data_IF_385134349650
#
_entry.id   IF_385134349650
#
_cell.length_a   1.000
_cell.length_b   1.000
_cell.length_c   1.000
_cell.angle_alpha   90.00
_cell.angle_beta   90.00
_cell.angle_gamma   90.00
#
_symmetry.space_group_name_H-M   'P 1'
#
loop_
_entity.id
_entity.type
_entity.pdbx_description
1 polymer ?
#
# COMPACT_ATOMS: atom_id res chain seq x y z
N UNK A 1 44.97 -4.13 -36.41
CA UNK A 1 44.75 -4.98 -35.72
C UNK A 1 44.42 -5.02 -34.52
N UNK A 2 43.43 -4.80 -33.68
CA UNK A 2 43.14 -4.80 -32.71
C UNK A 2 42.66 -5.60 -31.85
N UNK A 3 42.77 -6.16 -30.82
CA UNK A 3 42.62 -7.47 -30.18
C UNK A 3 41.21 -7.06 -29.33
N UNK A 4 40.08 -7.78 -29.53
CA UNK A 4 39.12 -7.41 -28.57
C UNK A 4 39.62 -8.29 -27.24
N UNK A 5 39.04 -7.96 -26.19
CA UNK A 5 38.81 -8.68 -25.03
C UNK A 5 37.42 -9.36 -24.89
N UNK A 6 36.96 -10.41 -24.98
CA UNK A 6 35.58 -10.93 -24.57
C UNK A 6 35.76 -11.40 -23.07
N UNK A 7 34.93 -11.06 -22.29
CA UNK A 7 35.02 -11.37 -20.81
C UNK A 7 34.04 -12.77 -20.79
N UNK A 8 34.33 -14.29 -20.37
CA UNK A 8 33.45 -14.94 -20.08
C UNK A 8 33.45 -15.05 -18.52
N UNK A 9 31.79 -14.73 -18.26
CA UNK A 9 31.18 -14.88 -17.07
C UNK A 9 31.32 -16.45 -16.77
N UNK A 10 31.97 -17.45 -15.67
CA UNK A 10 31.76 -18.25 -15.09
C UNK A 10 30.68 -18.07 -14.11
N UNK A 11 29.45 -18.83 -14.32
CA UNK A 11 28.72 -18.83 -12.71
C UNK A 11 29.04 -20.31 -12.37
N UNK A 12 29.26 -19.32 -10.76
CA UNK A 12 29.38 -20.52 -9.92
C UNK A 12 28.40 -20.73 -9.29
N UNK A 13 28.08 -22.25 -9.24
CA UNK A 13 26.55 -22.57 -8.33
C UNK A 13 27.52 -23.34 -7.09
N UNK A 14 27.11 -23.16 -6.56
CA UNK A 14 27.29 -23.55 -4.93
C UNK A 14 26.35 -24.71 -4.51
N UNK A 15 26.54 -25.49 -4.52
CA UNK A 15 25.95 -26.60 -3.84
C UNK A 15 25.62 -26.69 -2.64
N UNK A 16 24.37 -26.61 -2.19
CA UNK A 16 24.57 -27.29 -0.36
C UNK A 16 24.86 -28.75 -0.07
N UNK A 17 25.61 -28.91 0.57
CA UNK A 17 26.09 -30.26 1.51
C UNK A 17 26.16 -29.68 2.60
N UNK A 18 24.75 -29.97 3.63
CA UNK A 18 24.92 -30.51 5.03
C UNK A 18 26.47 -31.54 5.29
N UNK A 19 26.45 -30.97 6.77
CA UNK A 19 27.89 -32.27 7.50
C UNK A 19 27.89 -31.61 8.79
N UNK A 20 26.72 -31.60 9.75
CA UNK A 20 26.76 -32.62 11.46
C UNK A 20 27.70 -32.00 12.41
N UNK A 21 27.13 -31.30 13.41
CA UNK A 21 27.66 -31.52 14.91
C UNK A 21 27.30 -30.39 15.53
N UNK A 22 26.06 -30.54 15.82
CA UNK A 22 25.73 -29.93 17.41
C UNK A 22 24.98 -30.74 18.23
N UNK A 23 26.07 -31.29 19.44
CA UNK A 23 25.51 -31.45 20.57
C UNK A 23 25.09 -31.44 21.66
N UNK A 24 23.23 -31.55 22.33
CA UNK A 24 23.21 -31.87 23.38
C UNK A 24 22.26 -32.81 23.37
N UNK A 25 22.48 -33.36 24.12
CA UNK A 25 22.22 -35.05 25.14
C UNK A 25 20.59 -34.44 25.63
N UNK A 26 20.05 -36.00 25.69
CA UNK A 26 18.38 -35.62 26.06
C UNK A 26 18.52 -35.82 27.56
N UNK A 27 17.46 -34.95 27.95
CA UNK A 27 16.46 -34.67 29.33
C UNK A 27 15.39 -34.60 29.10
N UNK A 28 14.53 -35.62 29.10
CA UNK A 28 12.74 -35.88 29.33
C UNK A 28 12.61 -35.23 30.64
N UNK A 29 12.26 -34.21 30.85
CA UNK A 29 11.25 -34.32 31.89
C UNK A 29 9.80 -33.30 31.52
N UNK A 30 8.54 -33.37 32.20
CA UNK A 30 7.49 -33.22 32.01
C UNK A 30 7.41 -31.86 31.45
N UNK A 31 5.97 -31.65 30.64
CA UNK A 31 5.13 -30.16 30.38
C UNK A 31 5.06 -29.41 31.58
N UNK A 32 5.46 -28.58 31.98
CA UNK A 32 4.68 -27.52 33.00
C UNK A 32 4.10 -26.70 32.34
N UNK A 33 2.57 -26.72 32.35
CA UNK A 33 2.05 -25.84 31.95
C UNK A 33 2.21 -24.05 32.29
N UNK A 34 2.50 -23.36 31.04
CA UNK A 34 2.80 -22.00 31.60
C UNK A 34 2.10 -21.54 29.64
N UNK A 35 0.56 -20.93 30.22
CA UNK A 35 0.11 -20.45 28.92
C UNK A 35 0.28 -19.32 29.19
N UNK A 36 1.10 -18.55 28.10
CA UNK A 36 1.89 -17.77 27.81
C UNK A 36 1.33 -16.99 26.51
N UNK A 37 0.22 -16.80 26.25
CA UNK A 37 -0.53 -16.04 25.12
C UNK A 37 -0.14 -14.76 25.33
N UNK A 38 1.51 -14.64 24.47
CA UNK A 38 1.38 -12.93 23.84
C UNK A 38 1.17 -13.11 22.99
N UNK A 39 -0.33 -12.31 22.53
CA UNK A 39 -0.82 -12.44 20.68
C UNK A 39 0.33 -11.05 20.64
N UNK A 40 0.71 -11.58 18.96
CA UNK A 40 1.50 -11.20 18.48
C UNK A 40 0.63 -10.48 17.48
N UNK A 41 0.77 -9.24 17.60
CA UNK A 41 0.02 -8.58 16.59
C UNK A 41 -0.01 -8.55 15.22
N UNK A 42 -0.81 -8.78 14.23
CA UNK A 42 -0.99 -8.66 12.95
C UNK A 42 0.33 -9.41 11.89
N UNK A 43 1.04 -10.29 12.46
CA UNK A 43 2.12 -10.97 10.99
C UNK A 43 1.35 -10.94 9.93
N UNK A 44 1.41 -10.12 9.00
CA UNK A 44 0.85 -10.31 7.67
C UNK A 44 2.00 -11.52 6.74
N UNK A 45 1.60 -13.09 7.24
CA UNK A 45 2.25 -13.73 6.30
C UNK A 45 2.09 -13.56 4.76
N UNK A 46 2.65 -13.28 3.99
CA UNK A 46 2.75 -13.62 2.56
C UNK A 46 2.36 -14.81 1.88
N UNK A 47 1.67 -15.60 1.79
CA UNK A 47 1.51 -17.01 1.15
C UNK A 47 2.08 -16.65 -0.62
N UNK A 48 2.52 -18.32 -0.42
CA UNK A 48 3.15 -18.58 -1.87
C UNK A 48 1.94 -18.59 -3.06
N UNK A 49 1.99 -18.02 -4.08
CA UNK A 49 0.99 -17.93 -5.46
C UNK A 49 -0.05 -18.94 -5.35
N UNK A 50 -1.14 -19.18 -4.90
CA UNK A 50 -2.07 -20.01 -5.69
C UNK A 50 -2.77 -20.33 -4.29
N UNK A 51 -2.00 -20.65 -3.13
CA UNK A 51 -2.67 -20.79 -1.68
C UNK A 51 -3.54 -20.49 -1.65
N UNK A 52 -4.64 -21.24 -0.91
CA UNK A 52 -5.91 -20.36 -0.33
C UNK A 52 -5.54 -19.35 1.06
N UNK A 53 -5.91 -18.75 0.79
CA UNK A 53 -5.56 -17.23 2.28
C UNK A 53 -7.01 -16.92 2.64
N UNK A 54 -7.50 -16.46 4.35
CA UNK A 54 -7.95 -15.87 4.63
C UNK A 54 -8.82 -14.62 3.85
N UNK A 55 -7.59 -13.95 3.97
CA UNK A 55 -7.82 -12.38 3.37
C UNK A 55 -6.92 -12.28 1.92
N UNK A 56 -7.52 -11.60 1.33
CA UNK A 56 -6.60 -11.16 -0.25
C UNK A 56 -7.10 -9.05 0.23
N UNK A 57 -5.18 -8.48 -0.31
CA UNK A 57 -5.22 -7.23 -0.04
C UNK A 57 -4.08 -6.82 -1.14
N UNK A 58 -3.85 -5.62 -1.30
CA UNK A 58 -3.03 -5.13 -2.23
C UNK A 58 -1.32 -4.48 -1.21
N UNK A 59 -0.74 -5.08 -1.53
CA UNK A 59 0.75 -5.03 -1.31
C UNK A 59 1.60 -3.60 -2.54
N UNK A 60 1.97 -2.78 -2.11
CA UNK A 60 2.56 -1.78 -2.41
C UNK A 60 3.81 -1.18 -2.12
N UNK A 61 5.06 -1.67 -2.97
CA UNK A 61 6.32 -1.23 -2.83
C UNK A 61 7.02 -0.32 -3.51
N UNK A 62 8.11 0.32 -2.99
CA UNK A 62 8.81 1.10 -3.49
C UNK A 62 10.46 0.82 -3.96
N UNK A 63 10.49 -0.25 -4.98
CA UNK A 63 11.85 -0.60 -5.11
C UNK A 63 12.62 -0.19 -6.67
N UNK A 64 11.98 0.95 -7.40
CA UNK A 64 12.41 1.36 -8.37
C UNK A 64 12.94 2.92 -8.09
N UNK A 65 14.31 3.17 -8.26
CA UNK A 65 14.61 4.36 -8.45
C UNK A 65 14.22 5.29 -9.61
N UNK A 66 13.06 4.84 -10.25
CA UNK A 66 12.74 5.44 -11.69
C UNK A 66 11.33 6.18 -11.76
N UNK A 67 10.33 5.29 -10.87
CA UNK A 67 9.17 5.43 -10.70
C UNK A 67 8.75 5.30 -9.40
N UNK A 68 7.90 5.19 -9.18
CA UNK A 68 6.90 5.18 -7.96
C UNK A 68 6.02 4.01 -7.93
N UNK A 69 6.13 3.21 -6.39
CA UNK A 69 5.12 2.52 -6.10
C UNK A 69 3.66 2.88 -6.27
N UNK A 70 3.11 2.62 -6.84
CA UNK A 70 1.66 3.06 -7.20
C UNK A 70 0.35 2.16 -7.22
N UNK A 71 -0.70 2.48 -6.82
CA UNK A 71 -1.87 1.52 -6.96
C UNK A 71 -2.59 2.76 -7.68
N UNK A 72 -3.18 3.00 -9.22
CA UNK A 72 -3.82 4.35 -9.82
C UNK A 72 -5.37 3.75 -10.21
N UNK A 73 -6.39 4.36 -9.39
CA UNK A 73 -7.39 4.38 -10.34
C UNK A 73 -7.64 5.85 -11.28
N UNK A 74 -7.66 5.35 -12.71
CA UNK A 74 -8.09 6.66 -13.33
C UNK A 74 -9.26 6.69 -13.90
N UNK A 75 -10.26 7.69 -13.56
CA UNK A 75 -11.55 7.84 -14.11
C UNK A 75 -11.93 8.13 -15.52
N UNK A 76 -10.72 8.99 -16.03
CA UNK A 76 -10.60 9.25 -17.27
C UNK A 76 -9.96 8.75 -18.55
N UNK A 77 -9.86 7.60 -18.40
CA UNK A 77 -8.83 6.30 -19.38
C UNK A 77 -9.79 5.10 -19.79
N UNK A 78 -9.90 5.38 -21.45
CA UNK A 78 -10.63 4.21 -22.54
C UNK A 78 -9.75 2.73 -21.32
N UNK A 79 -8.89 2.58 -21.23
CA UNK A 79 -8.31 1.19 -21.05
C UNK A 79 -8.65 1.15 -19.32
N UNK A 80 -9.18 1.75 -18.62
CA UNK A 80 -9.83 1.51 -17.05
C UNK A 80 -11.53 1.34 -17.08
N UNK A 81 -12.10 1.14 -18.44
CA UNK A 81 -13.38 1.23 -18.68
C UNK A 81 -14.32 1.91 -17.07
N UNK A 82 -13.97 2.56 -16.72
CA UNK A 82 -14.39 3.99 -15.94
C UNK A 82 -15.60 4.32 -16.08
N UNK A 83 -17.10 4.05 -15.59
CA UNK A 83 -17.90 4.45 -15.84
C UNK A 83 -18.25 5.80 -15.92
N UNK A 84 -17.31 6.64 -15.15
CA UNK A 84 -17.42 8.16 -15.00
C UNK A 84 -16.19 8.41 -15.63
N UNK A 85 -15.95 9.74 -15.82
CA UNK A 85 -14.92 10.25 -16.13
C UNK A 85 -14.22 11.12 -15.22
N UNK A 86 -14.89 11.52 -14.45
CA UNK A 86 -14.67 12.76 -13.09
C UNK A 86 -15.37 12.88 -12.33
N UNK A 87 -14.97 13.47 -10.92
CA UNK A 87 -15.66 13.54 -9.72
C UNK A 87 -15.88 14.17 -9.24
N UNK A 88 -16.77 15.48 -8.89
CA UNK A 88 -16.63 17.00 -8.86
C UNK A 88 -16.98 16.93 -7.30
N UNK A 89 -17.61 16.39 -6.54
CA UNK A 89 -17.71 16.30 -4.99
C UNK A 89 -17.51 14.41 -4.97
N UNK A 90 -16.90 14.20 -3.98
CA UNK A 90 -16.24 12.61 -3.61
C UNK A 90 -15.84 12.52 -2.52
N UNK A 91 -16.07 10.88 -2.42
CA UNK A 91 -15.93 10.50 -1.39
C UNK A 91 -14.99 8.76 -1.44
N UNK A 92 -13.79 8.52 -0.47
CA UNK A 92 -13.16 7.32 -0.74
C UNK A 92 -13.03 6.68 0.50
N UNK A 93 -13.31 5.64 0.55
CA UNK A 93 -12.86 5.00 2.06
C UNK A 93 -11.79 3.58 1.60
N UNK A 94 -10.76 3.83 2.31
CA UNK A 94 -9.98 2.32 2.34
C UNK A 94 -9.34 2.12 3.62
N UNK A 95 -8.99 0.72 3.80
CA UNK A 95 -7.83 0.34 4.87
C UNK A 95 -6.79 0.24 4.57
N UNK A 96 -5.71 1.05 5.05
CA UNK A 96 -4.50 0.78 4.97
C UNK A 96 -3.74 0.46 6.04
N UNK A 97 -2.14 0.08 5.85
CA UNK A 97 -1.72 -1.17 6.41
C UNK A 97 -0.28 -0.41 6.52
N UNK A 98 0.30 0.75 7.16
CA UNK A 98 1.95 0.61 6.52
C UNK A 98 3.24 0.20 7.68
N UNK A 99 3.56 -0.44 6.55
CA UNK A 99 4.43 -1.70 7.35
C UNK A 99 6.12 -1.74 6.79
N UNK A 100 6.93 -1.59 7.69
CA UNK A 100 8.46 -1.79 7.51
C UNK A 100 8.24 -3.26 8.28
N UNK A 101 8.41 -4.75 7.46
CA UNK A 101 8.47 -6.03 7.32
C UNK A 101 10.07 -6.90 7.11
N UNK A 102 10.74 -5.70 6.40
CA UNK A 102 11.87 -6.27 6.24
C UNK A 102 13.08 -5.07 6.31
N UNK A 103 13.41 -5.31 7.45
CA UNK A 103 14.24 -4.22 7.96
C UNK A 103 16.09 -4.05 7.63
N UNK A 104 16.40 -5.32 7.18
CA UNK A 104 17.50 -5.66 6.75
C UNK A 104 17.74 -5.17 4.82
N UNK A 105 16.12 -4.72 4.25
CA UNK A 105 16.43 -3.57 3.32
C UNK A 105 17.19 -2.58 3.20
N UNK A 106 17.49 -1.90 2.59
CA UNK A 106 18.68 -0.74 2.67
C UNK A 106 17.62 0.55 2.51
N UNK A 107 17.44 1.41 3.57
CA UNK A 107 17.20 2.78 3.63
C UNK A 107 17.76 3.53 3.35
N UNK A 108 17.15 4.54 2.31
CA UNK A 108 18.14 5.78 1.63
C UNK A 108 17.81 7.04 2.49
N UNK A 109 17.01 6.90 3.34
CA UNK A 109 15.88 7.93 4.42
C UNK A 109 15.43 8.50 3.73
N UNK A 110 14.98 8.74 2.25
CA UNK A 110 13.69 9.46 1.86
C UNK A 110 12.83 8.72 1.07
N UNK A 111 12.04 9.81 0.81
CA UNK A 111 10.75 8.93 -0.15
C UNK A 111 9.73 7.86 0.91
N UNK A 112 10.04 8.12 2.46
CA UNK A 112 9.30 6.57 3.14
C UNK A 112 8.12 7.25 3.37
N UNK A 113 7.17 7.99 2.78
CA UNK A 113 5.58 7.97 2.98
C UNK A 113 4.97 7.80 2.19
N UNK A 114 4.11 6.74 2.72
CA UNK A 114 2.78 6.44 2.21
C UNK A 114 1.88 7.61 1.59
N UNK A 115 0.92 7.86 0.60
CA UNK A 115 0.15 8.81 0.28
C UNK A 115 -1.19 7.99 -0.33
N UNK A 116 -2.20 9.06 0.11
CA UNK A 116 -3.65 8.93 -1.11
C UNK A 116 -3.27 9.84 -1.41
N UNK A 117 -3.47 10.43 -2.90
CA UNK A 117 -3.43 11.25 -3.38
C UNK A 117 -4.65 11.47 -4.49
N UNK A 118 -5.58 12.78 -4.70
CA UNK A 118 -6.24 12.80 -5.31
C UNK A 118 -5.78 14.31 -6.71
N UNK A 119 -6.19 14.12 -7.45
CA UNK A 119 -5.66 14.51 -9.14
C UNK A 119 -6.80 14.62 -10.13
N UNK A 120 -6.52 15.82 -10.23
CA UNK A 120 -8.01 16.77 -11.25
C UNK A 120 -7.05 16.34 -12.81
N UNK A 121 -6.57 17.52 -13.63
CA UNK A 121 -6.41 17.10 -14.90
C UNK A 121 -5.25 16.54 -15.57
N UNK A 122 -3.89 16.14 -14.73
CA UNK A 122 -2.89 15.20 -15.06
C UNK A 122 -2.56 14.82 -13.41
N UNK A 123 -1.29 14.30 -13.71
CA UNK A 123 -0.61 13.58 -12.25
C UNK A 123 0.43 14.23 -11.93
N UNK A 124 0.85 15.54 -11.61
CA UNK A 124 2.00 16.25 -11.42
C UNK A 124 1.14 17.25 -9.96
N UNK A 125 2.64 17.88 -9.61
CA UNK A 125 1.93 18.54 -8.36
C UNK A 125 0.87 19.83 -8.55
N UNK A 126 1.26 20.30 -9.90
CA UNK A 126 0.00 21.78 -10.23
C UNK A 126 -1.41 20.85 -10.76
N UNK A 127 -1.40 19.71 -10.34
CA UNK A 127 -2.77 18.97 -11.02
C UNK A 127 -3.28 18.57 -9.52
N UNK A 128 -2.63 18.44 -8.41
CA UNK A 128 -3.22 18.25 -7.10
C UNK A 128 -4.36 18.88 -6.37
N UNK A 129 -5.25 17.76 -6.46
CA UNK A 129 -6.43 18.42 -5.63
C UNK A 129 -6.61 18.06 -4.12
N UNK A 130 -5.74 17.49 -3.56
CA UNK A 130 -5.62 16.91 -1.95
C UNK A 130 -4.71 15.76 -1.77
N UNK A 131 -3.73 15.83 -1.03
CA UNK A 131 -3.27 14.77 -0.52
C UNK A 131 -2.58 14.27 0.81
N UNK A 132 -2.31 13.23 1.17
CA UNK A 132 -2.62 12.59 2.59
C UNK A 132 -1.52 12.35 2.43
N UNK A 133 -0.50 12.63 3.21
CA UNK A 133 0.86 12.00 3.49
C UNK A 133 1.39 11.15 5.06
N UNK A 134 1.34 9.73 4.97
CA UNK A 134 1.44 9.29 6.29
C UNK A 134 3.42 8.68 6.34
N UNK A 135 3.73 9.28 7.49
CA UNK A 135 5.12 8.81 7.80
C UNK A 135 5.39 7.92 8.21
N UNK A 136 6.82 7.44 8.69
CA UNK A 136 6.92 6.16 9.25
C UNK A 136 6.90 6.51 10.99
N UNK A 137 7.02 7.66 11.27
CA UNK A 137 6.60 7.97 12.78
C UNK A 137 5.19 8.18 12.97
N UNK A 138 4.21 7.49 12.36
CA UNK A 138 2.55 7.55 12.52
C UNK A 138 2.47 8.52 12.34
N UNK A 139 2.63 9.96 11.98
CA UNK A 139 2.21 10.95 11.20
C UNK A 139 1.38 11.36 10.18
N UNK A 140 0.24 11.66 10.24
CA UNK A 140 -0.31 12.18 9.14
C UNK A 140 -0.29 13.12 9.00
N UNK A 141 -0.26 13.67 7.80
CA UNK A 141 -0.05 15.33 6.98
C UNK A 141 -0.55 15.83 5.84
N UNK A 142 -1.49 16.21 5.33
CA UNK A 142 -2.01 17.17 4.34
C UNK A 142 -1.37 17.93 3.17
N UNK A 143 -1.74 17.96 2.48
CA UNK A 143 -0.71 19.10 1.27
C UNK A 143 -1.30 20.13 0.87
N UNK A 144 -1.16 21.01 1.30
CA UNK A 144 -1.03 23.01 1.84
C UNK A 144 -1.25 23.50 0.26
N UNK A 145 -1.96 24.87 0.24
CA UNK A 145 -1.39 25.80 -1.10
C UNK A 145 -1.22 27.05 -0.90
N UNK A 146 -0.32 27.45 -0.11
CA UNK A 146 0.48 28.29 0.61
C UNK A 146 1.70 28.49 -0.84
N UNK A 147 1.36 28.82 -1.91
CA UNK A 147 1.65 29.45 -2.83
C UNK A 147 2.19 28.02 -3.73
N UNK A 148 2.80 27.23 -3.19
CA UNK A 148 2.86 25.82 -4.21
C UNK A 148 2.02 24.88 -2.99
N UNK A 149 1.78 23.14 -3.73
CA UNK A 149 1.44 22.24 -2.77
C UNK A 149 2.28 21.86 -1.97
N UNK A 150 2.74 22.17 -0.81
CA UNK A 150 3.45 21.62 0.41
C UNK A 150 2.88 20.98 1.74
N UNK A 151 3.63 19.61 2.32
CA UNK A 151 3.05 19.42 2.91
C UNK A 151 2.83 20.08 4.39
N UNK A 152 1.55 19.88 5.22
CA UNK A 152 1.42 20.99 6.82
C UNK A 152 3.10 21.07 7.32
N UNK A 153 2.70 21.99 8.06
CA UNK A 153 4.18 22.23 9.21
C UNK A 153 4.57 21.56 10.27
N UNK A 154 3.35 20.97 10.49
CA UNK A 154 3.00 20.35 11.36
C UNK A 154 1.74 19.33 11.61
N UNK A 155 2.08 17.50 11.60
CA UNK A 155 1.41 16.76 11.85
C UNK A 155 -0.24 16.91 12.31
N UNK A 156 -1.43 16.58 11.62
CA UNK A 156 -2.56 16.83 11.72
C UNK A 156 -3.31 15.79 12.39
N UNK A 157 -2.94 14.58 11.90
CA UNK A 157 -3.28 13.28 12.74
C UNK A 157 -2.15 12.55 13.58
N UNK A 158 -2.63 11.41 13.56
CA UNK A 158 -1.36 10.17 13.92
C UNK A 158 -2.36 8.85 13.50
N UNK A 159 -1.46 7.99 13.24
CA UNK A 159 -2.03 6.72 12.99
C UNK A 159 -0.65 5.49 14.08
N UNK A 160 -1.32 4.39 14.22
CA UNK A 160 0.26 3.00 14.63
C UNK A 160 0.61 2.23 12.90
N UNK A 161 1.67 2.59 12.84
CA UNK A 161 2.32 1.93 11.99
C UNK A 161 2.49 0.20 11.90
N UNK A 162 2.16 -0.15 11.22
CA UNK A 162 1.98 -1.88 11.19
C UNK A 162 0.29 -2.45 11.65
N UNK A 163 -0.72 -1.36 12.38
CA UNK A 163 -1.89 -1.68 12.37
C UNK A 163 -2.94 -1.27 10.98
N UNK A 164 -3.71 -1.93 10.72
CA UNK A 164 -4.80 -1.16 10.05
C UNK A 164 -5.72 0.23 10.70
N UNK A 165 -5.36 1.22 9.34
CA UNK A 165 -6.20 2.47 9.60
C UNK A 165 -6.99 2.51 8.92
N UNK A 166 -8.37 2.23 9.15
CA UNK A 166 -9.19 3.06 8.14
C UNK A 166 -9.32 4.64 7.76
N UNK A 167 -9.06 4.94 6.25
CA UNK A 167 -9.53 6.26 6.03
C UNK A 167 -10.21 6.73 5.27
N UNK A 168 -11.04 7.55 5.44
CA UNK A 168 -11.73 8.35 4.63
C UNK A 168 -11.41 9.85 4.09
N UNK A 169 -11.31 9.73 2.58
CA UNK A 169 -11.00 11.17 2.42
C UNK A 169 -12.46 11.65 1.28
N UNK A 170 -13.15 13.15 1.48
CA UNK A 170 -13.95 13.60 0.75
C UNK A 170 -13.23 15.02 0.20
N UNK A 171 -13.86 15.58 -1.04
CA UNK A 171 -13.02 15.94 -1.35
C UNK A 171 -14.75 16.76 -2.64
N UNK A 172 -15.07 18.32 -2.52
CA UNK A 172 -15.77 19.45 -3.23
C UNK A 172 -15.80 20.77 -3.07
N UNK A 173 -16.21 21.21 -3.74
CA UNK A 173 -16.62 22.90 -3.51
C UNK A 173 -14.91 23.67 -3.10
N UNK A 174 -14.08 22.82 -4.14
CA UNK A 174 -12.51 23.89 -3.92
C UNK A 174 -11.98 23.25 -2.21
N UNK A 175 -12.48 22.51 -1.75
CA UNK A 175 -11.66 21.71 -0.24
C UNK A 175 -12.02 20.43 -0.54
N UNK A 176 -11.10 19.68 0.45
CA UNK A 176 -10.90 18.07 1.46
C UNK A 176 -10.87 18.02 2.71
N UNK A 177 -11.58 17.03 2.42
CA UNK A 177 -11.74 16.95 4.70
C UNK A 177 -11.19 15.45 4.42
N UNK A 178 -10.81 14.80 5.48
CA UNK A 178 -10.63 13.42 5.93
C UNK A 178 -10.61 12.67 7.28
N UNK A 179 -10.92 11.31 7.05
CA UNK A 179 -11.25 11.12 8.54
C UNK A 179 -9.78 9.91 8.78
N UNK A 180 -9.08 9.70 9.85
CA UNK A 180 -7.94 8.89 10.37
C UNK A 180 -9.01 8.59 11.20
N UNK A 181 -8.69 6.83 11.58
CA UNK A 181 -9.28 6.23 12.88
C UNK A 181 -10.56 6.81 12.84
N UNK A 182 -11.82 7.21 12.42
CA UNK A 182 -12.82 7.50 12.52
C UNK A 182 -13.17 9.26 12.90
N UNK A 183 -11.79 9.45 13.44
CA UNK A 183 -11.86 11.13 13.92
C UNK A 183 -11.43 12.48 12.64
N UNK A 184 -12.17 13.00 12.02
CA UNK A 184 -12.18 14.35 11.58
C UNK A 184 -11.62 15.29 11.64
N UNK A 185 -11.04 15.66 10.43
CA UNK A 185 -9.32 16.70 9.30
C UNK A 185 -10.03 17.49 8.62
N UNK A 186 -9.57 18.29 8.90
CA UNK A 186 -10.24 19.77 7.64
C UNK A 186 -11.59 20.48 7.73
N UNK A 187 -12.27 21.27 7.20
CA UNK A 187 -12.05 21.24 5.56
C UNK A 187 -10.70 22.17 5.22
N UNK A 188 -9.88 21.90 4.46
CA UNK A 188 -8.81 22.07 4.30
C UNK A 188 -8.82 22.66 2.69
N UNK A 189 -8.20 24.23 2.48
CA UNK A 189 -8.77 24.18 0.77
C UNK A 189 -7.56 23.24 0.10
N UNK A 190 -8.28 23.23 -1.56
CA UNK A 190 -7.67 22.62 -2.26
C UNK A 190 -6.16 22.35 -2.72
N UNK A 191 -5.25 21.77 -2.99
CA UNK A 191 -3.67 22.25 -3.10
C UNK A 191 -3.27 22.92 -4.48
N UNK A 192 -3.77 22.92 -5.63
CA UNK A 192 -3.43 23.65 -6.57
C UNK A 192 -4.74 23.10 -7.92
N UNK A 193 -5.58 22.66 -7.86
CA UNK A 193 -6.68 22.60 -8.79
C UNK A 193 -7.73 22.47 -7.76
N UNK A 194 -8.82 22.90 -7.64
CA UNK A 194 -10.34 22.47 -7.25
C UNK A 194 -11.61 21.95 -8.25
N UNK A 195 -10.67 21.63 -9.43
CA UNK A 195 -11.88 21.22 -10.75
C UNK A 195 -12.33 19.39 -10.14
N UNK A 196 -12.95 19.08 -10.62
CA UNK A 196 -13.40 17.70 -10.56
C UNK A 196 -11.60 16.28 -10.45
N UNK A 197 -11.64 15.45 -9.54
CA UNK A 197 -10.84 14.39 -9.61
C UNK A 197 -11.71 13.59 -10.44
N UNK A 198 -9.41 13.30 -11.01
CA UNK A 198 -10.21 12.47 -12.37
C UNK A 198 -8.98 11.42 -12.22
N UNK A 199 -8.18 11.44 -11.09
CA UNK A 199 -7.13 10.18 -10.83
C UNK A 199 -7.14 9.94 -9.20
N UNK A 200 -7.02 8.96 -8.55
CA UNK A 200 -7.14 8.79 -7.66
C UNK A 200 -5.62 7.62 -7.40
N UNK A 201 -4.85 7.78 -6.50
CA UNK A 201 -3.19 7.13 -6.03
C UNK A 201 -2.96 6.59 -5.22
N UNK A 202 -2.83 5.50 -4.60
CA UNK A 202 -2.23 5.00 -3.14
C UNK A 202 -0.62 4.55 -3.65
N UNK A 203 0.03 5.70 -2.74
CA UNK A 203 1.83 5.41 -3.14
C UNK A 203 2.35 5.07 -2.32
N UNK A 204 3.54 3.96 -2.86
CA UNK A 204 4.74 4.18 -1.64
C UNK A 204 5.52 4.48 -2.38
N UNK A 205 6.13 5.81 -1.07
CA UNK A 205 7.72 6.86 -1.91
C UNK A 205 7.68 7.67 -2.37
N UNK A 206 8.23 8.03 -3.32
CA UNK A 206 8.78 8.77 -4.82
C UNK A 206 9.44 8.52 -5.90
N UNK A 207 9.63 9.28 -6.83
CA UNK A 207 9.95 9.33 -8.30
C UNK A 207 11.68 8.46 -8.14
N UNK A 208 12.26 8.55 -6.95
CA UNK A 208 13.87 8.70 -7.03
C UNK A 208 14.38 8.02 -6.18
N UNK A 209 13.95 7.33 -5.14
CA UNK A 209 14.43 6.97 -3.73
C UNK A 209 13.47 5.88 -3.95
N UNK A 210 14.22 4.80 -2.92
CA UNK A 210 13.26 3.23 -2.56
C UNK A 210 13.25 3.03 -1.31
N UNK A 211 12.59 2.82 -0.50
CA UNK A 211 11.78 1.86 0.88
C UNK A 211 11.63 0.72 1.00
N UNK A 212 12.27 0.81 2.46
CA UNK A 212 12.07 -0.82 2.93
C UNK A 212 10.44 -0.94 3.03
N UNK A 213 9.91 0.09 3.59
CA UNK A 213 8.74 0.22 3.75
C UNK A 213 7.46 -0.03 3.04
N UNK A 214 6.89 -0.99 3.15
CA UNK A 214 5.11 -1.10 2.08
C UNK A 214 4.11 -0.29 2.59
N UNK A 215 2.79 -0.16 1.84
CA UNK A 215 1.69 -0.28 1.65
C UNK A 215 0.72 -0.94 1.69
N UNK A 216 0.17 -1.59 2.54
CA UNK A 216 -0.54 -2.98 2.62
C UNK A 216 -2.46 -1.24 2.02
N UNK A 217 -3.41 -1.94 1.09
CA UNK A 217 -4.44 -1.33 0.68
C UNK A 217 -5.28 -2.70 0.61
N UNK A 218 -6.32 -2.37 1.62
CA UNK A 218 -7.96 -3.01 1.22
C UNK A 218 -9.62 -2.47 1.66
N UNK A 219 -10.47 -3.34 1.12
CA UNK A 219 -11.36 -2.49 1.11
C UNK A 219 -11.65 -1.04 0.53
N UNK A 220 -11.23 -1.02 -1.15
CA UNK A 220 -10.58 0.31 -1.73
C UNK A 220 -12.38 0.75 -2.10
N UNK A 221 -12.68 1.88 -1.96
CA UNK A 221 -14.18 2.35 -2.27
C UNK A 221 -14.13 4.02 -2.62
N UNK A 222 -14.84 3.91 -3.82
CA UNK A 222 -14.83 5.05 -4.67
C UNK A 222 -16.29 5.69 -4.35
N UNK A 223 -16.71 6.85 -3.95
CA UNK A 223 -18.39 7.38 -4.12
C UNK A 223 -18.16 8.60 -5.22
N UNK A 224 -19.15 8.92 -5.94
CA UNK A 224 -19.83 10.40 -6.46
C UNK A 224 -20.86 10.64 -5.23
N UNK A 225 -20.81 11.69 -4.34
CA UNK A 225 -21.37 12.59 -3.67
C UNK A 225 -22.47 13.74 -4.64
N UNK A 226 -23.77 13.33 -4.46
CA UNK A 226 -24.70 13.86 -4.77
C UNK A 226 -25.62 14.37 -3.58
N UNK A 227 -27.27 15.54 -3.65
CA UNK A 227 -27.71 15.72 -2.87
C UNK A 227 -28.70 14.39 -2.81
N UNK A 228 -28.65 13.70 -3.55
CA UNK A 228 -29.88 12.43 -3.70
C UNK A 228 -29.01 10.88 -2.36
N UNK A 229 -27.54 11.42 -2.16
CA UNK A 229 -26.85 10.50 -1.86
C UNK A 229 -25.67 9.95 -2.05
N UNK A 230 -24.75 9.16 -1.60
CA UNK A 230 -23.62 8.58 -2.08
C UNK A 230 -23.96 7.57 -3.25
N UNK A 231 -23.16 7.92 -4.55
CA UNK A 231 -23.40 6.61 -5.76
C UNK A 231 -21.71 6.13 -5.52
N UNK A 232 -22.06 4.83 -5.60
CA UNK A 232 -20.79 3.55 -5.76
C UNK A 232 -20.34 4.17 -6.94
N UNK A 233 -19.38 4.56 -7.19
CA UNK A 233 -18.35 4.38 -8.66
C UNK A 233 -17.12 3.56 -8.74
N UNK A 234 -16.73 3.25 -7.71
CA UNK A 234 -15.39 1.41 -7.68
C UNK A 234 -15.53 1.12 -6.32
N UNK A 235 -15.46 -0.14 -6.49
CA UNK A 235 -14.96 -0.95 -5.12
C UNK A 235 -14.38 -1.93 -5.61
N UNK A 236 -13.29 -2.43 -4.77
CA UNK A 236 -12.51 -3.70 -4.46
C UNK A 236 -11.94 -3.87 -3.32
N UNK A 237 -12.71 -5.17 -3.07
CA UNK A 237 -12.27 -5.72 -1.15
C UNK A 237 -11.06 -6.44 -2.03
N UNK A 238 -10.43 -6.79 -2.96
CA UNK A 238 -9.22 -7.65 -3.68
C UNK A 238 -10.12 -9.39 -3.28
N UNK A 239 -11.05 -9.84 -2.76
CA UNK A 239 -10.83 -10.97 -2.51
C UNK A 239 -11.29 -12.20 -3.74
N UNK A 240 -11.90 -11.11 -5.11
CA UNK A 240 -11.91 -11.69 -6.20
C UNK A 240 -10.96 -12.15 -7.52
N UNK A 241 -9.32 -11.51 -6.56
CA UNK A 241 -8.58 -11.86 -7.45
C UNK A 241 -7.29 -12.59 -6.91
N UNK A 242 -6.34 -12.67 -8.08
CA UNK A 242 -5.54 -14.20 -7.43
C UNK A 242 -4.34 -13.34 -6.66
N UNK A 243 -4.06 -14.74 -5.53
CA UNK A 243 -2.32 -14.15 -5.20
C UNK A 243 -1.88 -13.89 -6.10
N UNK A 244 -0.31 -12.64 -6.35
CA UNK A 244 0.79 -12.53 -6.76
C UNK A 244 -0.24 -11.86 -8.58
N UNK A 245 -1.62 -11.33 -8.62
CA UNK A 245 -2.07 -10.54 -9.70
C UNK A 245 -1.07 -9.46 -9.37
N UNK A 246 -0.51 -9.10 -10.59
CA UNK A 246 -0.30 -7.37 -10.93
C UNK A 246 -1.52 -6.84 -11.21
N UNK A 247 -1.72 -5.45 -10.51
CA UNK A 247 -2.62 -4.57 -10.59
C UNK A 247 -2.53 -3.14 -11.58
N UNK A 248 -1.36 -3.13 -12.58
CA UNK A 248 -1.60 -2.31 -13.43
C UNK A 248 -2.38 -2.50 -14.88
N UNK A 249 -3.58 -2.85 -14.93
CA UNK A 249 -4.49 -3.21 -15.78
C UNK A 249 -5.83 -3.24 -15.17
N UNK A 250 -6.76 -3.07 -16.23
CA UNK A 250 -8.36 -2.81 -16.12
C UNK A 250 -8.92 -3.77 -14.37
N UNK A 251 -9.07 -2.82 -13.47
CA UNK A 251 -9.97 -1.46 -13.79
C UNK A 251 -8.86 -0.63 -13.62
N UNK A 252 -7.97 -0.82 -13.11
CA UNK A 252 -6.62 0.29 -12.69
C UNK A 252 -5.77 0.26 -14.02
N UNK A 253 -5.07 1.25 -13.55
CA UNK A 253 -4.45 1.92 -14.53
C UNK A 253 -3.35 1.30 -15.30
N UNK A 254 -2.57 1.41 -16.40
CA UNK A 254 -1.30 0.41 -16.85
C UNK A 254 0.06 1.38 -15.88
N UNK A 255 -0.33 2.83 -15.54
CA UNK A 255 1.00 3.42 -15.17
C UNK A 255 0.88 2.40 -13.21
N UNK A 256 -0.20 1.75 -13.22
CA UNK A 256 0.45 1.31 -11.60
C UNK A 256 1.76 0.60 -11.56
N UNK A 257 2.07 0.86 -10.63
CA UNK A 257 3.55 -0.12 -10.56
C UNK A 257 3.48 -0.60 -9.18
N UNK A 258 4.44 -1.66 -8.98
CA UNK A 258 4.47 -2.58 -7.57
C UNK A 258 3.58 -2.84 -7.36
N UNK A 259 2.57 -2.71 -7.28
CA UNK A 259 0.79 -2.97 -6.80
C UNK A 259 0.28 -4.45 -7.08
N UNK A 260 0.70 -5.22 -5.89
CA UNK A 260 0.41 -7.08 -6.21
C UNK A 260 -0.59 -7.24 -5.08
N UNK A 261 -1.42 -8.40 -5.54
CA UNK A 261 -2.55 -8.70 -4.93
C UNK A 261 -1.58 -9.96 -3.74
N UNK A 262 -1.87 -9.41 -2.65
CA UNK A 262 -1.12 -10.93 -1.57
C UNK A 262 -2.49 -11.35 -0.73
N UNK A 263 -1.91 -12.71 -0.17
CA UNK A 263 -2.66 -13.18 0.58
C UNK A 263 -2.30 -12.73 1.89
N UNK A 264 -3.56 -12.60 2.76
CA UNK A 264 -2.84 -12.95 4.35
C UNK A 264 -2.94 -14.48 4.84
N UNK A 265 -1.94 -15.02 5.16
CA UNK A 265 -2.16 -16.45 5.96
C UNK A 265 -3.12 -16.57 6.65
N UNK A 266 -4.06 -17.17 7.07
CA UNK A 266 -4.58 -18.17 8.30
C UNK A 266 -3.50 -18.31 8.89
N UNK A 267 -2.97 -18.48 10.21
CA UNK A 267 -2.63 -19.38 11.11
C UNK A 267 -3.49 -20.75 11.33
N UNK A 268 -2.96 -21.41 10.24
CA UNK A 268 -2.97 -22.44 9.81
C UNK A 268 -2.73 -23.31 11.83
N UNK A 269 -3.81 -23.28 12.34
CA UNK A 269 -3.75 -24.11 13.71
C UNK A 269 -4.12 -25.51 13.36
N UNK A 270 -2.27 -25.86 13.00
CA UNK A 270 -2.42 -27.56 12.16
C UNK A 270 -3.37 -28.32 12.78
N UNK A 271 -4.16 -28.78 11.62
CA UNK A 271 -5.05 -30.20 11.51
C UNK A 271 -4.20 -30.77 12.54
N UNK A 272 -4.24 -31.45 12.99
CA UNK A 272 -4.10 -32.53 13.70
C UNK A 272 -4.62 -33.48 13.22
N UNK A 273 -3.90 -34.20 12.38
CA UNK A 273 -4.17 -35.91 12.05
C UNK A 273 -3.70 -37.01 13.05
N UNK A 274 -5.15 -37.04 13.54
CA UNK A 274 -5.13 -38.29 14.53
C UNK A 274 -5.41 -39.00 13.53
N UNK A 275 -4.49 -39.73 12.57
CA UNK A 275 -4.46 -40.73 11.88
C UNK A 275 -4.36 -42.21 12.80
N UNK A 276 -5.05 -42.95 13.35
CA UNK A 276 -4.81 -44.34 14.11
C UNK A 276 -3.75 -44.70 13.47
#
# INVERSE_FOLDING_TARGET
>A
MKISKSVIAVAVSSVLLFGCDFDVGPQSSTPAAGNGSTGNAGSVVVPDTGSSVSNKLVQITDTSTTDTGELRLKLADGSTKAVITSIAKGKLTVDLTYINDDPAQIDDQNGNNAYITLFGTGTSNSNLVGELAFNNSGDVFYRTNQGKPDLSSAPVASFTPGEKTPVEMTWGNGEYSFKVNGQSFGPYPCSAETGPVQVIALKMGDNSHTTPYKLLVDNFKVFNVTDAGDETVFTDDFEGRAVGQNLSANPYNSNSNEAVVIGEGSTDTGSASNGN
#
